data_IF_681285767194
#
_entry.id   IF_681285767194
#
_cell.length_a   1.000
_cell.length_b   1.000
_cell.length_c   1.000
_cell.angle_alpha   90.00
_cell.angle_beta   90.00
_cell.angle_gamma   90.00
#
_symmetry.space_group_name_H-M   'P 1'
#
loop_
_entity.id
_entity.type
_entity.pdbx_description
1 polymer ?
#
# COMPACT_ATOMS: atom_id res chain seq x y z
N UNK A 1 30.98 40.90 42.11
CA UNK A 1 32.36 41.07 42.76
C UNK A 1 33.04 39.40 41.91
N UNK A 2 33.52 39.59 40.88
CA UNK A 2 35.32 39.39 40.70
C UNK A 2 35.68 38.08 41.05
N UNK A 3 35.54 37.60 39.88
CA UNK A 3 37.01 36.96 39.31
C UNK A 3 37.21 35.81 38.18
N UNK A 4 36.68 35.75 37.20
CA UNK A 4 37.79 35.12 36.14
C UNK A 4 39.24 35.63 35.94
N UNK A 5 40.16 35.21 35.30
CA UNK A 5 40.33 34.38 34.37
C UNK A 5 41.28 33.62 34.40
N UNK A 6 41.38 32.57 32.93
CA UNK A 6 42.68 32.43 32.05
C UNK A 6 42.13 30.95 31.68
N UNK A 7 42.26 31.09 29.94
CA UNK A 7 43.06 30.86 29.03
C UNK A 7 43.60 29.68 28.64
N UNK A 8 43.57 28.82 27.80
CA UNK A 8 44.37 28.81 26.81
C UNK A 8 43.87 27.82 25.67
N UNK A 9 44.98 28.42 24.36
CA UNK A 9 44.38 28.47 22.76
C UNK A 9 45.55 27.07 22.40
N UNK A 10 44.73 26.31 21.54
CA UNK A 10 45.93 25.71 20.37
C UNK A 10 44.80 25.55 19.56
N UNK A 11 44.95 25.79 18.18
CA UNK A 11 44.69 25.05 17.14
C UNK A 11 46.21 24.91 16.23
N UNK A 12 46.53 23.60 15.55
CA UNK A 12 47.00 24.21 14.57
C UNK A 12 46.28 23.73 12.94
N UNK A 13 46.61 24.49 12.31
CA UNK A 13 46.60 24.51 10.80
C UNK A 13 46.79 23.45 9.92
N UNK A 14 45.94 23.26 8.99
CA UNK A 14 46.44 21.79 7.66
C UNK A 14 47.68 22.68 6.66
N UNK A 15 49.08 21.67 6.17
CA UNK A 15 49.26 22.14 5.57
C UNK A 15 49.15 21.56 4.30
N UNK A 16 49.59 22.90 3.31
CA UNK A 16 49.22 22.31 1.93
C UNK A 16 50.52 21.49 1.35
N UNK A 17 50.21 21.20 0.07
CA UNK A 17 50.97 20.88 -1.16
C UNK A 17 50.94 19.30 -1.65
N UNK A 18 50.50 18.83 -2.69
CA UNK A 18 51.33 18.92 -3.62
C UNK A 18 50.47 18.46 -5.30
N UNK A 19 51.15 19.46 -6.08
CA UNK A 19 50.75 18.88 -7.81
C UNK A 19 51.15 17.86 -8.40
N UNK A 20 50.34 17.23 -9.14
CA UNK A 20 51.39 16.29 -10.60
C UNK A 20 50.49 15.86 -11.18
N UNK A 21 49.48 16.21 -12.06
CA UNK A 21 50.38 16.05 -13.82
C UNK A 21 50.67 14.72 -14.25
N UNK A 22 50.12 13.94 -15.14
CA UNK A 22 50.20 13.72 -16.40
C UNK A 22 48.87 13.02 -16.88
N UNK A 23 48.67 13.65 -18.58
CA UNK A 23 48.08 12.81 -19.17
C UNK A 23 48.91 11.73 -20.12
N UNK A 24 47.99 11.14 -20.16
CA UNK A 24 48.10 10.07 -21.91
C UNK A 24 46.95 9.29 -22.20
N UNK A 25 46.59 9.41 -23.72
CA UNK A 25 45.58 8.46 -24.18
C UNK A 25 46.29 7.51 -24.95
N UNK A 26 45.56 6.40 -25.23
CA UNK A 26 45.30 5.12 -26.21
C UNK A 26 43.86 4.95 -26.50
N UNK A 27 43.22 5.16 -27.39
CA UNK A 27 42.82 3.96 -28.89
C UNK A 27 42.49 2.92 -28.19
N UNK A 28 40.91 2.21 -28.46
CA UNK A 28 40.50 2.35 -29.57
C UNK A 28 40.52 0.84 -30.42
N UNK A 29 39.20 0.39 -30.96
CA UNK A 29 39.20 -0.60 -31.82
C UNK A 29 38.31 -1.77 -30.97
N UNK A 30 37.12 -2.80 -32.15
CA UNK A 30 36.01 -2.94 -32.49
C UNK A 30 35.38 -3.80 -32.58
N UNK A 31 34.04 -4.40 -32.51
CA UNK A 31 33.16 -5.46 -33.14
C UNK A 31 33.28 -6.27 -31.84
N UNK A 32 31.71 -6.94 -32.11
CA UNK A 32 31.33 -7.41 -32.01
C UNK A 32 29.60 -7.65 -32.03
N UNK A 33 28.71 -7.47 -33.20
CA UNK A 33 27.37 -7.77 -33.09
C UNK A 33 26.98 -9.33 -32.86
N UNK A 34 26.26 -9.80 -32.13
CA UNK A 34 25.53 -11.44 -32.63
C UNK A 34 24.45 -11.54 -33.48
N UNK A 35 24.62 -12.43 -34.17
CA UNK A 35 24.06 -12.66 -35.75
C UNK A 35 21.88 -13.06 -34.74
N UNK A 36 21.16 -13.18 -35.70
CA UNK A 36 19.69 -13.28 -35.37
C UNK A 36 19.49 -15.01 -34.93
N UNK A 37 18.36 -15.36 -34.60
CA UNK A 37 18.09 -16.57 -34.40
C UNK A 37 16.79 -17.19 -35.64
N UNK A 38 17.72 -18.21 -36.34
CA UNK A 38 16.62 -18.90 -37.68
C UNK A 38 15.72 -19.54 -36.77
N UNK A 39 14.68 -18.97 -37.78
CA UNK A 39 13.15 -19.61 -37.82
C UNK A 39 13.52 -20.82 -38.39
N UNK A 40 12.33 -21.92 -37.92
CA UNK A 40 12.60 -23.10 -38.19
C UNK A 40 11.45 -24.19 -37.60
N UNK A 41 10.56 -24.46 -38.43
CA UNK A 41 9.43 -25.36 -38.27
C UNK A 41 8.40 -25.88 -37.17
N UNK A 42 7.26 -25.90 -37.46
CA UNK A 42 6.13 -26.78 -38.11
C UNK A 42 6.35 -28.27 -37.79
N UNK A 43 5.84 -29.23 -36.75
CA UNK A 43 5.11 -30.06 -36.48
C UNK A 43 4.36 -30.67 -35.33
N UNK A 44 2.96 -30.07 -35.34
CA UNK A 44 1.69 -30.76 -35.95
C UNK A 44 1.15 -31.75 -34.51
N UNK A 45 0.29 -31.85 -34.04
CA UNK A 45 -0.89 -32.93 -33.52
C UNK A 45 0.10 -33.79 -32.12
N UNK A 46 -1.08 -34.47 -31.34
CA UNK A 46 -2.75 -34.20 -31.33
C UNK A 46 -3.15 -34.31 -29.78
N UNK A 47 -4.34 -33.74 -30.13
CA UNK A 47 -5.35 -33.92 -29.05
C UNK A 47 -5.69 -35.39 -28.28
N UNK A 48 -5.75 -34.77 -26.90
CA UNK A 48 -6.25 -36.16 -26.10
C UNK A 48 -7.34 -35.75 -24.88
N UNK A 49 -8.15 -35.52 -24.91
CA UNK A 49 -9.33 -36.05 -23.96
C UNK A 49 -9.47 -35.94 -22.72
N UNK A 50 -10.25 -35.20 -22.30
CA UNK A 50 -11.25 -35.64 -21.06
C UNK A 50 -10.95 -36.39 -19.82
N UNK A 51 -11.17 -35.50 -18.49
CA UNK A 51 -11.19 -36.48 -17.48
C UNK A 51 -12.26 -35.86 -16.76
N UNK A 52 -13.71 -35.83 -16.58
CA UNK A 52 -14.19 -35.10 -15.34
C UNK A 52 -13.85 -36.12 -14.23
N UNK A 53 -14.05 -35.85 -13.35
CA UNK A 53 -14.46 -36.50 -11.89
C UNK A 53 -14.88 -35.46 -10.58
N UNK A 54 -15.91 -35.46 -10.77
CA UNK A 54 -16.84 -34.86 -9.13
C UNK A 54 -16.57 -35.68 -8.19
N UNK A 55 -16.62 -35.65 -6.93
CA UNK A 55 -16.66 -36.91 -5.77
C UNK A 55 -16.71 -36.26 -4.41
N UNK A 56 -18.49 -35.99 -4.06
CA UNK A 56 -19.09 -35.79 -2.67
C UNK A 56 -18.30 -36.52 -2.00
N UNK A 57 -17.79 -35.47 -0.51
CA UNK A 57 -17.09 -35.89 0.63
C UNK A 57 -18.83 -36.14 1.27
N UNK A 58 -19.32 -37.09 1.93
CA UNK A 58 -20.54 -37.37 2.39
C UNK A 58 -20.36 -37.31 4.28
N UNK A 59 -21.45 -36.43 5.06
CA UNK A 59 -21.30 -36.66 6.10
C UNK A 59 -21.06 -38.13 6.87
N UNK A 60 -21.21 -37.84 8.49
CA UNK A 60 -20.96 -39.40 9.03
C UNK A 60 -21.00 -38.50 10.49
N UNK A 61 -22.43 -38.48 10.57
CA UNK A 61 -22.91 -38.41 12.53
C UNK A 61 -22.17 -39.49 13.26
N UNK A 62 -21.65 -39.54 14.62
CA UNK A 62 -22.06 -40.40 15.65
C UNK A 62 -21.73 -39.57 17.12
N UNK A 63 -22.28 -40.13 17.46
CA UNK A 63 -22.63 -39.65 19.30
C UNK A 63 -22.47 -41.08 20.56
N UNK A 64 -22.19 -40.29 21.43
CA UNK A 64 -21.84 -40.83 22.74
C UNK A 64 -20.83 -41.79 23.03
N UNK A 65 -20.49 -41.73 24.11
CA UNK A 65 -21.22 -42.06 25.77
C UNK A 65 -20.17 -40.97 26.81
N UNK A 66 -20.62 -40.60 28.26
CA UNK A 66 -20.34 -39.84 28.76
C UNK A 66 -19.77 -41.12 29.88
N UNK A 67 -18.69 -40.31 30.82
CA UNK A 67 -18.58 -40.61 31.98
C UNK A 67 -17.89 -39.59 33.22
N UNK A 68 -18.26 -39.56 34.65
CA UNK A 68 -17.58 -38.74 35.23
C UNK A 68 -16.85 -39.18 36.02
N UNK A 69 -15.91 -38.29 36.81
CA UNK A 69 -15.07 -38.23 37.54
C UNK A 69 -14.52 -37.40 38.25
N UNK A 70 -14.71 -36.52 39.37
CA UNK A 70 -14.71 -35.94 40.23
C UNK A 70 -12.63 -35.73 40.23
N UNK A 71 -12.03 -34.79 40.09
CA UNK A 71 -10.29 -34.63 40.60
C UNK A 71 -10.09 -33.10 41.33
N UNK A 72 -10.19 -32.15 42.28
CA UNK A 72 -9.64 -31.83 43.08
C UNK A 72 -8.10 -30.90 42.13
N UNK A 73 -8.37 -30.04 42.20
CA UNK A 73 -7.16 -28.95 42.51
C UNK A 73 -5.65 -29.20 41.68
N UNK A 74 -5.39 -28.25 40.79
CA UNK A 74 -4.19 -27.53 41.20
C UNK A 74 -4.02 -26.15 39.86
N UNK A 75 -3.89 -25.07 40.44
CA UNK A 75 -3.58 -24.04 39.53
C UNK A 75 -2.80 -24.24 38.19
N UNK A 76 -3.48 -23.71 37.18
CA UNK A 76 -2.68 -23.00 36.79
C UNK A 76 -2.85 -21.70 36.15
N UNK A 77 -2.56 -20.98 36.36
CA UNK A 77 -2.28 -19.41 36.45
C UNK A 77 -1.21 -19.52 34.88
N UNK A 78 -1.45 -19.99 34.07
CA UNK A 78 -0.82 -19.46 33.10
C UNK A 78 -1.31 -17.79 32.08
N UNK A 79 0.05 -17.12 32.55
CA UNK A 79 0.22 -15.80 31.86
C UNK A 79 0.05 -15.79 30.32
N UNK A 80 -1.69 -15.70 29.91
CA UNK A 80 -1.72 -14.88 28.17
C UNK A 80 -1.65 -13.69 28.13
N UNK A 81 -0.37 -13.39 28.10
CA UNK A 81 -0.04 -11.96 27.86
C UNK A 81 -0.29 -11.38 26.63
N UNK A 82 -1.56 -10.54 26.74
CA UNK A 82 -2.25 -9.88 25.28
C UNK A 82 -1.33 -10.37 24.02
N UNK A 83 -1.06 -11.16 23.42
CA UNK A 83 -0.57 -11.25 21.73
C UNK A 83 -1.84 -11.11 20.35
N UNK A 84 -2.49 -9.83 20.38
CA UNK A 84 -3.75 -9.49 20.07
C UNK A 84 -3.29 -8.71 18.60
N UNK A 85 -2.10 -9.01 17.91
CA UNK A 85 -1.53 -7.92 16.54
C UNK A 85 -2.37 -9.05 15.79
N UNK A 86 -2.02 -10.08 15.36
CA UNK A 86 -2.63 -11.00 14.34
C UNK A 86 -3.49 -11.72 13.73
N UNK A 87 -3.86 -12.34 14.96
CA UNK A 87 -5.17 -13.44 15.57
C UNK A 87 -6.67 -12.87 15.14
N UNK A 88 -6.75 -11.62 14.52
CA UNK A 88 -7.65 -11.45 14.29
C UNK A 88 -7.64 -10.55 12.76
N UNK A 89 -6.44 -10.96 12.12
CA UNK A 89 -5.98 -10.42 10.64
C UNK A 89 -7.41 -10.78 9.98
N UNK A 90 -8.63 -11.19 10.13
CA UNK A 90 -9.55 -11.93 9.67
C UNK A 90 -9.30 -13.92 9.45
N UNK A 91 -9.50 -14.84 10.39
CA UNK A 91 -9.21 -16.00 10.21
C UNK A 91 -8.15 -16.69 10.06
N UNK A 92 -6.85 -15.53 10.38
CA UNK A 92 -5.33 -16.27 11.15
C UNK A 92 -5.63 -16.82 12.41
N UNK A 93 -5.35 -18.34 11.83
CA UNK A 93 -4.93 -19.19 13.00
C UNK A 93 -3.99 -18.70 14.63
N UNK A 94 -4.18 -19.53 15.72
CA UNK A 94 -3.28 -18.96 16.66
C UNK A 94 -1.94 -19.39 15.89
N UNK A 95 -1.50 -20.65 15.67
CA UNK A 95 -0.26 -21.41 14.76
C UNK A 95 0.62 -20.67 13.63
N UNK A 96 -0.66 -20.14 12.64
CA UNK A 96 -0.34 -18.94 11.51
C UNK A 96 0.48 -18.26 12.18
N UNK A 97 -0.29 -17.44 12.98
CA UNK A 97 0.58 -16.05 13.79
C UNK A 97 1.66 -16.42 14.31
N UNK A 98 2.23 -17.21 15.20
CA UNK A 98 2.95 -17.58 15.64
C UNK A 98 3.92 -18.18 14.25
N UNK A 99 3.89 -18.61 13.37
CA UNK A 99 4.40 -18.92 12.82
C UNK A 99 5.22 -17.80 11.60
N UNK A 100 4.45 -17.15 11.38
CA UNK A 100 4.58 -15.26 11.10
C UNK A 100 5.71 -14.64 11.48
N UNK A 101 5.01 -14.50 12.65
CA UNK A 101 6.10 -14.04 14.13
C UNK A 101 7.84 -14.46 14.33
N UNK A 102 7.85 -15.93 14.14
CA UNK A 102 8.84 -16.49 14.07
C UNK A 102 9.54 -16.68 12.41
N UNK A 103 8.93 -16.51 11.05
CA UNK A 103 9.74 -16.74 10.65
C UNK A 103 9.98 -14.76 10.22
N UNK A 104 9.21 -13.92 10.64
CA UNK A 104 9.28 -12.37 10.56
C UNK A 104 10.61 -12.01 11.10
N UNK A 105 10.88 -12.63 12.18
CA UNK A 105 12.14 -12.23 13.09
C UNK A 105 13.39 -13.08 12.14
N UNK A 106 13.40 -13.86 11.27
CA UNK A 106 14.58 -14.58 10.84
C UNK A 106 14.63 -13.62 9.63
N UNK A 107 13.53 -13.39 8.60
CA UNK A 107 13.43 -13.07 7.23
C UNK A 107 14.10 -11.11 7.36
N UNK A 108 14.09 -10.56 8.58
CA UNK A 108 13.87 -9.34 9.23
C UNK A 108 15.51 -8.57 9.30
N UNK A 109 16.35 -8.93 7.98
CA UNK A 109 18.00 -8.74 8.23
C UNK A 109 18.13 -7.30 7.05
N UNK A 110 19.41 -7.16 6.84
CA UNK A 110 19.80 -6.36 5.93
C UNK A 110 19.08 -6.25 4.88
N UNK A 111 18.87 -7.13 4.41
CA UNK A 111 18.38 -7.40 2.77
C UNK A 111 16.77 -7.28 2.50
N UNK A 112 16.30 -7.00 3.57
CA UNK A 112 14.50 -7.07 3.44
C UNK A 112 14.17 -6.05 2.77
N UNK A 113 14.90 -5.13 2.67
CA UNK A 113 14.18 -3.61 1.95
C UNK A 113 14.46 -3.31 0.69
N UNK A 114 15.62 -4.35 0.34
CA UNK A 114 15.76 -4.78 -1.34
C UNK A 114 14.62 -5.46 -2.07
N UNK A 115 14.12 -6.18 -1.01
CA UNK A 115 13.20 -6.92 -1.65
C UNK A 115 12.07 -6.60 -1.73
N UNK A 116 11.32 -5.58 -0.42
CA UNK A 116 10.37 -5.02 -0.45
C UNK A 116 10.09 -3.66 -1.61
N UNK A 117 11.27 -3.25 -1.64
CA UNK A 117 11.53 -1.71 -2.79
C UNK A 117 11.83 -2.77 -4.12
N UNK A 118 12.02 -4.11 -4.56
CA UNK A 118 11.89 -4.40 -5.19
C UNK A 118 10.42 -4.92 -5.84
N UNK A 119 9.72 -5.10 -5.12
CA UNK A 119 8.31 -5.35 -4.99
C UNK A 119 7.46 -4.10 -6.02
N UNK A 120 8.14 -2.84 -5.26
CA UNK A 120 7.72 -2.23 -6.00
C UNK A 120 7.36 -1.55 -7.51
N UNK A 121 8.76 -2.10 -7.48
CA UNK A 121 9.45 -2.08 -9.20
C UNK A 121 8.81 -3.02 -9.64
N UNK A 122 8.62 -3.87 -9.46
CA UNK A 122 7.57 -4.98 -10.09
C UNK A 122 6.25 -4.63 -10.31
N UNK A 123 5.74 -4.16 -9.08
CA UNK A 123 4.50 -3.58 -9.62
C UNK A 123 4.46 -2.31 -10.51
N UNK A 124 5.57 -1.00 -10.59
CA UNK A 124 5.53 -0.11 -11.79
C UNK A 124 5.23 -1.43 -13.15
N UNK A 125 6.52 -1.99 -13.00
CA UNK A 125 6.55 -2.66 -14.71
C UNK A 125 5.01 -3.42 -14.98
N UNK A 126 4.09 -4.09 -13.80
CA UNK A 126 3.26 -4.58 -14.33
C UNK A 126 1.78 -3.73 -14.51
N UNK A 127 1.48 -2.50 -13.73
CA UNK A 127 0.75 -1.59 -13.76
C UNK A 127 1.19 0.11 -14.08
N UNK A 128 0.91 0.17 -15.54
CA UNK A 128 1.05 1.51 -15.58
C UNK A 128 0.90 2.83 -15.21
N UNK A 129 -0.17 2.55 -14.49
CA UNK A 129 -0.63 3.76 -13.28
C UNK A 129 0.31 3.99 -11.98
N UNK A 130 0.73 2.87 -11.46
CA UNK A 130 1.71 2.87 -10.35
C UNK A 130 2.82 3.77 -10.98
N UNK A 131 3.40 3.23 -12.22
CA UNK A 131 4.72 3.58 -12.35
C UNK A 131 4.62 5.49 -12.41
N UNK A 132 3.15 5.36 -12.63
CA UNK A 132 3.04 7.24 -13.29
C UNK A 132 3.12 7.54 -12.00
N UNK A 133 2.34 7.34 -10.63
CA UNK A 133 2.10 7.77 -9.37
C UNK A 133 3.51 8.05 -9.21
N UNK A 134 4.69 6.65 -8.96
CA UNK A 134 5.74 7.08 -8.44
C UNK A 134 6.96 8.18 -9.25
N UNK A 135 6.39 8.07 -10.82
CA UNK A 135 7.31 9.61 -11.41
C UNK A 135 7.18 10.83 -11.56
N UNK A 136 5.52 11.12 -10.90
CA UNK A 136 5.15 12.47 -10.88
C UNK A 136 4.97 12.72 -9.19
N UNK A 137 6.41 13.80 -9.09
CA UNK A 137 6.53 14.48 -7.70
C UNK A 137 5.74 15.45 -7.53
N UNK A 138 4.89 16.38 -8.86
CA UNK A 138 3.44 17.22 -8.72
C UNK A 138 2.27 16.47 -7.63
N UNK A 139 2.47 15.34 -7.56
CA UNK A 139 0.90 14.68 -6.97
C UNK A 139 1.67 14.28 -5.36
N UNK A 140 2.98 14.45 -5.34
CA UNK A 140 3.71 14.32 -3.85
C UNK A 140 3.62 15.41 -2.97
N UNK A 141 3.51 16.42 -3.39
CA UNK A 141 3.37 17.70 -2.88
C UNK A 141 2.29 18.62 -2.60
N UNK A 142 1.01 17.95 -2.56
CA UNK A 142 -0.08 18.62 -2.30
C UNK A 142 -0.79 18.04 -0.84
N UNK A 143 0.18 16.68 -0.46
CA UNK A 143 -0.26 15.87 0.98
C UNK A 143 0.97 16.09 1.59
N UNK A 144 0.54 16.22 2.97
CA UNK A 144 1.72 16.22 4.23
C UNK A 144 1.92 15.11 4.55
N UNK A 145 2.09 14.02 3.47
CA UNK A 145 2.44 12.60 3.52
C UNK A 145 4.19 12.25 3.14
N UNK A 146 4.60 11.79 4.23
CA UNK A 146 6.62 11.98 4.50
C UNK A 146 7.11 10.52 3.17
N UNK A 147 5.61 9.94 2.53
CA UNK A 147 5.94 8.79 1.67
C UNK A 147 6.01 9.62 0.56
N UNK A 148 7.28 9.97 -0.18
CA UNK A 148 7.46 10.62 -1.40
C UNK A 148 8.10 9.85 -2.57
N UNK A 149 8.49 8.33 -2.17
CA UNK A 149 9.44 7.02 -3.08
C UNK A 149 9.09 6.25 -2.92
N UNK A 150 9.80 5.64 -3.85
CA UNK A 150 9.65 3.91 -3.60
C UNK A 150 10.49 3.65 -2.10
N UNK A 151 11.55 4.04 -1.98
CA UNK A 151 12.32 4.26 -0.90
C UNK A 151 11.71 4.41 0.20
N UNK A 152 10.28 5.49 0.22
CA UNK A 152 9.72 6.12 1.31
C UNK A 152 8.55 4.76 1.79
N UNK A 153 7.83 4.54 0.94
CA UNK A 153 6.73 3.68 0.63
C UNK A 153 7.16 1.84 1.49
N UNK A 154 8.86 1.63 0.90
CA UNK A 154 9.14 0.69 1.06
C UNK A 154 9.42 0.54 2.64
N UNK A 155 9.76 1.88 3.92
CA UNK A 155 9.77 1.83 4.54
C UNK A 155 8.95 1.66 4.97
N UNK A 156 8.13 2.31 4.79
CA UNK A 156 6.91 2.62 5.69
C UNK A 156 5.91 1.20 5.85
N UNK A 157 6.20 0.20 4.40
CA UNK A 157 5.58 -0.65 4.56
C UNK A 157 6.10 -2.02 5.31
N UNK A 158 7.38 -1.74 5.24
CA UNK A 158 8.15 -2.64 6.85
C UNK A 158 7.63 -2.55 8.13
N UNK A 159 7.66 -1.14 8.39
CA UNK A 159 7.47 -0.31 9.45
C UNK A 159 5.65 -1.06 9.67
N UNK A 160 4.45 -1.37 8.92
CA UNK A 160 3.37 -1.00 9.01
C UNK A 160 3.73 -2.99 9.30
N UNK A 161 4.63 -3.69 8.61
CA UNK A 161 4.43 -5.02 8.76
C UNK A 161 4.82 -5.68 10.25
N UNK A 162 5.92 -5.16 10.35
CA UNK A 162 6.30 -4.71 11.93
C UNK A 162 5.34 -4.90 12.92
N UNK A 163 4.57 -3.26 12.74
CA UNK A 163 3.30 -3.12 13.53
C UNK A 163 2.43 -4.10 13.80
N UNK A 164 1.72 -4.47 12.72
CA UNK A 164 1.08 -5.70 12.37
C UNK A 164 1.15 -7.07 13.54
N UNK A 165 2.50 -7.45 12.93
CA UNK A 165 2.85 -8.51 13.56
C UNK A 165 3.71 -8.47 14.88
N UNK A 166 3.95 -7.47 15.25
CA UNK A 166 4.55 -7.94 16.68
C UNK A 166 3.70 -6.99 17.40
N UNK A 167 2.70 -6.13 17.00
CA UNK A 167 1.54 -5.62 18.24
C UNK A 167 2.20 -4.84 18.67
N UNK A 168 3.57 -3.72 17.90
CA UNK A 168 4.27 -2.76 18.42
C UNK A 168 3.75 -1.66 18.57
N UNK A 169 2.91 -1.22 17.53
CA UNK A 169 2.06 -0.04 17.00
C UNK A 169 0.40 0.04 17.10
N UNK A 170 0.04 1.31 18.17
CA UNK A 170 -1.13 1.78 18.25
C UNK A 170 -2.25 0.99 18.26
N UNK A 171 -2.40 -0.22 18.78
CA UNK A 171 -3.12 -0.94 19.28
C UNK A 171 -3.09 -2.02 20.04
N UNK A 172 -3.09 -1.77 21.58
CA UNK A 172 -3.11 -2.59 22.50
C UNK A 172 -4.49 -2.37 23.21
N UNK A 173 -5.30 -2.91 22.69
CA UNK A 173 -6.76 -3.10 24.25
C UNK A 173 -8.07 -4.09 23.60
N UNK A 174 -9.08 -3.99 24.05
CA UNK A 174 -9.99 -4.84 23.68
C UNK A 174 -11.03 -4.60 22.29
N UNK A 175 -10.17 -3.96 21.33
CA UNK A 175 -10.99 -3.69 20.02
C UNK A 175 -9.13 -3.31 18.87
N UNK A 176 -8.43 -3.83 19.30
CA UNK A 176 -7.09 -4.10 18.81
C UNK A 176 -7.52 -4.16 17.03
N UNK A 177 -8.02 -4.98 16.75
CA UNK A 177 -8.21 -5.69 15.13
C UNK A 177 -9.08 -4.73 14.23
N UNK A 178 -10.29 -4.12 15.03
CA UNK A 178 -11.04 -3.65 14.49
C UNK A 178 -10.20 -1.98 13.58
N UNK A 179 -9.28 -1.48 15.06
CA UNK A 179 -8.77 -0.45 14.76
C UNK A 179 -7.49 -0.70 13.13
N UNK A 180 -6.79 -1.80 13.81
CA UNK A 180 -5.89 -1.97 12.67
C UNK A 180 -6.68 -1.97 11.28
N UNK A 181 -7.25 -2.82 11.17
CA UNK A 181 -8.59 -2.99 9.71
C UNK A 181 -8.93 -1.47 9.32
N UNK A 182 -9.39 -0.95 10.18
CA UNK A 182 -9.77 0.98 9.97
C UNK A 182 -8.23 1.47 9.31
N UNK A 183 -7.37 1.16 10.24
CA UNK A 183 -6.14 2.06 9.56
C UNK A 183 -5.50 1.64 8.64
N UNK A 184 -5.71 0.22 8.24
CA UNK A 184 -5.64 0.00 6.55
C UNK A 184 -6.35 0.54 5.22
N UNK A 185 -7.65 0.70 5.33
CA UNK A 185 -8.86 1.15 4.96
C UNK A 185 -8.63 3.20 4.73
N UNK A 186 -7.83 3.63 5.95
CA UNK A 186 -7.49 4.70 5.77
C UNK A 186 -6.72 4.96 4.85
N UNK A 187 -5.17 4.36 5.29
CA UNK A 187 -4.29 4.28 4.02
C UNK A 187 -4.47 3.80 2.40
N UNK A 188 -5.51 2.87 2.45
CA UNK A 188 -6.13 2.72 1.29
C UNK A 188 -7.01 4.17 0.27
N UNK A 189 -7.55 4.87 1.45
CA UNK A 189 -8.18 5.87 0.96
C UNK A 189 -7.54 6.93 0.81
N UNK A 190 -6.59 6.98 1.03
CA UNK A 190 -5.40 8.36 1.05
C UNK A 190 -4.82 8.38 -0.72
N UNK A 191 -4.48 6.83 -1.06
CA UNK A 191 -4.70 7.06 -2.35
C UNK A 191 -5.43 7.17 -3.39
N UNK A 192 -6.52 7.60 -2.74
CA UNK A 192 -8.26 7.42 -3.66
C UNK A 192 -7.72 9.15 -4.50
N UNK A 193 -7.24 9.82 -4.51
CA UNK A 193 -6.61 11.26 -5.47
C UNK A 193 -5.98 10.71 -6.55
N UNK A 194 -4.87 9.39 -6.03
CA UNK A 194 -4.42 9.10 -7.39
C UNK A 194 -5.18 8.18 -8.95
N UNK A 195 -6.63 8.21 -8.68
CA UNK A 195 -7.98 7.72 -9.43
C UNK A 195 -7.69 8.43 -10.75
N UNK A 196 -7.49 9.90 -10.21
CA UNK A 196 -8.06 10.78 -11.44
C UNK A 196 -6.89 11.48 -11.91
N UNK A 197 -5.57 11.44 -11.32
CA UNK A 197 -4.47 11.91 -12.27
C UNK A 197 -3.55 10.74 -12.36
N UNK A 198 -3.90 9.72 -12.17
CA UNK A 198 -2.81 8.36 -12.57
C UNK A 198 -3.32 7.57 -12.91
N UNK A 199 -4.67 7.07 -12.91
CA UNK A 199 -5.52 6.47 -13.33
C UNK A 199 -5.38 5.04 -12.73
N UNK A 200 -5.15 5.21 -11.18
CA UNK A 200 -5.02 4.46 -10.24
C UNK A 200 -6.52 3.49 -10.37
N UNK A 201 -6.31 2.36 -10.26
CA UNK A 201 -7.52 1.42 -10.03
C UNK A 201 -7.21 0.29 -9.02
N UNK A 202 -8.45 -0.39 -8.43
CA UNK A 202 -8.57 -1.71 -7.65
C UNK A 202 -7.36 -2.57 -7.92
N UNK A 203 -7.45 -2.67 -9.24
CA UNK A 203 -6.41 -3.89 -9.80
C UNK A 203 -4.92 -3.32 -9.61
N UNK A 204 -4.25 -2.54 -9.28
CA UNK A 204 -3.37 -1.86 -8.80
C UNK A 204 -2.58 -2.22 -7.45
N UNK A 205 -3.90 -2.85 -6.41
CA UNK A 205 -3.78 -3.54 -5.48
C UNK A 205 -3.84 -4.98 -5.67
N UNK A 206 -4.19 -5.48 -6.48
CA UNK A 206 -4.23 -7.25 -6.84
C UNK A 206 -2.77 -7.28 -7.46
N UNK A 207 -2.45 -6.51 -8.49
CA UNK A 207 -1.38 -7.04 -8.93
C UNK A 207 0.36 -6.73 -7.70
N UNK A 208 -0.11 -5.52 -7.29
CA UNK A 208 0.98 -5.43 -5.64
C UNK A 208 0.89 -6.79 -4.49
N UNK A 209 -0.27 -7.54 -4.40
CA UNK A 209 -0.74 -8.54 -3.84
C UNK A 209 -0.03 -9.33 -3.78
N UNK A 210 0.43 -9.67 -5.37
CA UNK A 210 0.15 -10.92 -6.12
C UNK A 210 2.07 -10.87 -6.00
N UNK A 211 2.67 -9.24 -6.39
CA UNK A 211 4.39 -9.38 -6.47
C UNK A 211 4.69 -9.86 -4.70
N UNK A 212 3.99 -9.06 -3.78
CA UNK A 212 4.32 -9.13 -2.64
C UNK A 212 4.24 -10.57 -2.42
N UNK A 213 3.34 -11.20 -2.45
CA UNK A 213 2.90 -12.85 -2.10
C UNK A 213 4.15 -13.76 -2.94
N UNK A 214 4.28 -13.77 -4.42
CA UNK A 214 5.58 -14.03 -5.31
C UNK A 214 6.97 -13.93 -4.33
N UNK A 215 7.32 -12.71 -4.28
CA UNK A 215 8.52 -12.40 -3.34
C UNK A 215 8.67 -13.28 -1.91
N UNK A 216 7.39 -12.57 -1.45
CA UNK A 216 7.42 -13.03 0.37
C UNK A 216 8.11 -14.74 0.64
N UNK A 217 6.94 -15.27 -0.42
CA UNK A 217 7.25 -17.26 -0.29
C UNK A 217 8.74 -17.78 -0.43
N UNK A 218 9.42 -16.82 -1.37
CA UNK A 218 10.56 -17.38 -1.54
C UNK A 218 11.84 -16.82 -0.32
N UNK A 219 11.74 -16.04 0.33
CA UNK A 219 12.27 -16.03 1.55
C UNK A 219 12.87 -16.90 2.31
N UNK A 220 13.98 -17.15 2.27
CA UNK A 220 14.69 -18.85 3.96
C UNK A 220 13.99 -17.80 5.09
N UNK A 221 13.75 -18.72 5.54
CA UNK A 221 12.81 -18.74 6.99
C UNK A 221 11.25 -18.73 6.56
N UNK A 222 10.43 -18.31 5.15
CA UNK A 222 9.15 -18.83 5.01
C UNK A 222 9.18 -19.65 4.51
N UNK A 223 9.82 -20.20 3.26
CA UNK A 223 10.12 -21.22 2.41
C UNK A 223 10.13 -22.59 2.99
N UNK A 224 10.73 -22.70 4.26
CA UNK A 224 10.93 -23.67 5.13
C UNK A 224 10.34 -24.21 5.81
N UNK A 225 8.95 -23.07 5.85
CA UNK A 225 7.99 -23.69 6.75
C UNK A 225 6.84 -23.57 6.25
N UNK A 226 5.54 -24.73 5.56
CA UNK A 226 4.30 -24.66 4.58
C UNK A 226 3.61 -23.65 5.56
N UNK A 227 3.43 -23.87 6.78
CA UNK A 227 2.69 -22.96 7.85
C UNK A 227 2.69 -21.83 7.69
N UNK A 228 4.04 -20.78 8.16
CA UNK A 228 4.49 -19.76 7.96
C UNK A 228 4.17 -18.90 6.30
N UNK A 229 4.12 -19.98 5.41
CA UNK A 229 4.42 -19.61 3.94
C UNK A 229 2.17 -19.61 3.39
N UNK A 230 1.58 -20.12 4.15
CA UNK A 230 0.03 -20.13 4.39
C UNK A 230 -0.18 -19.17 5.11
N UNK A 231 0.34 -18.53 6.60
CA UNK A 231 0.10 -17.11 7.22
C UNK A 231 0.78 -16.30 6.54
N UNK A 232 2.03 -15.97 5.98
CA UNK A 232 1.98 -14.82 4.65
C UNK A 232 1.17 -14.28 3.67
N UNK A 233 0.90 -15.80 2.94
CA UNK A 233 -0.22 -15.31 1.83
C UNK A 233 -1.44 -14.87 2.12
N UNK A 234 -1.96 -15.18 3.61
CA UNK A 234 -3.19 -14.74 3.99
C UNK A 234 -2.96 -13.28 4.44
N UNK A 235 -1.77 -13.15 5.39
CA UNK A 235 -1.71 -11.97 5.57
C UNK A 235 -1.17 -10.56 4.71
N UNK A 236 -1.03 -11.29 3.38
CA UNK A 236 -0.58 -10.44 2.62
C UNK A 236 -2.01 -10.13 1.67
N UNK A 237 -2.93 -11.14 1.83
CA UNK A 237 -3.95 -10.84 1.03
C UNK A 237 -4.98 -10.30 2.10
N UNK A 238 -5.13 -10.06 3.25
CA UNK A 238 -5.80 -9.02 3.73
C UNK A 238 -5.35 -7.92 3.95
N UNK A 239 -3.97 -7.73 3.88
CA UNK A 239 -3.49 -6.23 3.76
C UNK A 239 -3.71 -5.47 2.57
N UNK A 240 -3.73 -6.14 1.79
CA UNK A 240 -4.57 -5.45 0.22
C UNK A 240 -5.75 -5.01 0.25
N UNK A 241 -5.92 -6.36 0.48
CA UNK A 241 -8.09 -6.25 0.23
C UNK A 241 -8.49 -5.02 0.86
N UNK A 242 -7.86 -4.96 2.47
CA UNK A 242 -8.44 -3.68 3.01
C UNK A 242 -7.28 -2.47 2.92
N UNK A 243 -6.21 -2.55 2.18
CA UNK A 243 -5.88 -1.35 1.75
C UNK A 243 -7.05 -1.18 0.10
N UNK A 244 -7.42 -2.01 -0.95
CA UNK A 244 -8.05 -1.88 -1.66
C UNK A 244 -9.74 -1.31 -1.51
N UNK A 245 -10.58 -1.97 -0.02
CA UNK A 245 -11.56 -2.00 0.58
C UNK A 245 -11.46 -0.19 0.29
N UNK A 246 -10.87 0.67 1.39
CA UNK A 246 -10.80 1.90 1.72
C UNK A 246 -10.16 2.88 0.78
N UNK A 247 -9.61 2.28 -0.80
CA UNK A 247 -9.48 3.18 -1.43
C UNK A 247 -10.70 3.24 -2.38
N UNK A 248 -11.20 1.85 -2.66
CA UNK A 248 -12.42 2.06 -3.51
C UNK A 248 -13.81 2.80 -2.80
N UNK A 249 -13.68 2.76 -1.23
CA UNK A 249 -14.50 3.23 -0.46
C UNK A 249 -14.95 4.89 -0.53
N UNK A 250 -13.58 5.38 -0.75
CA UNK A 250 -13.45 6.82 -1.04
C UNK A 250 -13.84 7.36 -2.23
N UNK A 251 -12.93 6.19 -3.60
CA UNK A 251 -13.47 6.78 -4.52
C UNK A 251 -15.06 7.17 -5.02
N UNK A 252 -15.89 6.23 -4.37
CA UNK A 252 -17.65 6.63 -4.32
C UNK A 252 -17.56 7.73 -3.98
N UNK A 253 -17.22 7.94 -2.37
CA UNK A 253 -17.64 9.05 -1.69
C UNK A 253 -16.84 10.03 -2.52
N UNK A 254 -16.11 10.48 -3.03
CA UNK A 254 -15.49 11.82 -3.66
C UNK A 254 -16.55 11.80 -5.43
N UNK A 255 -16.99 10.88 -6.28
CA UNK A 255 -17.97 10.65 -7.09
C UNK A 255 -19.12 11.40 -6.89
N UNK A 256 -19.50 10.87 -5.18
CA UNK A 256 -20.86 11.18 -4.57
C UNK A 256 -20.25 12.67 -4.35
N UNK A 257 -19.81 13.16 -3.85
CA UNK A 257 -19.42 14.63 -3.54
C UNK A 257 -19.44 15.93 -5.15
N UNK A 258 -18.59 14.83 -6.19
CA UNK A 258 -18.74 15.89 -7.00
C UNK A 258 -20.26 15.98 -7.90
N UNK A 259 -20.70 14.90 -7.71
CA UNK A 259 -22.10 15.09 -7.98
C UNK A 259 -23.07 16.47 -7.60
N UNK A 260 -23.14 16.07 -6.03
CA UNK A 260 -23.94 17.28 -4.77
C UNK A 260 -23.25 18.49 -5.42
N UNK A 261 -21.60 18.50 -5.28
CA UNK A 261 -21.56 20.38 -6.14
C UNK A 261 -21.72 20.30 -7.70
N UNK A 262 -21.84 19.92 -8.21
CA UNK A 262 -22.67 19.97 -9.61
C UNK A 262 -23.73 20.45 -9.32
N UNK A 263 -25.00 19.62 -8.80
CA UNK A 263 -26.32 19.81 -8.76
C UNK A 263 -26.37 20.97 -8.06
N UNK A 264 -25.59 21.46 -6.88
CA UNK A 264 -26.00 22.82 -6.40
C UNK A 264 -25.17 24.09 -7.24
N UNK A 265 -24.33 24.26 -8.21
CA UNK A 265 -23.90 24.72 -8.98
C UNK A 265 -25.26 25.33 -9.89
N UNK A 266 -25.77 23.97 -10.72
CA UNK A 266 -26.71 24.31 -11.52
C UNK A 266 -28.21 24.92 -10.89
N UNK A 267 -28.42 24.75 -9.65
CA UNK A 267 -29.26 25.22 -8.70
C UNK A 267 -29.38 26.91 -8.72
N UNK A 268 -28.05 27.09 -8.17
CA UNK A 268 -27.28 28.37 -8.08
C UNK A 268 -27.87 29.34 -9.50
N UNK A 269 -27.17 28.54 -10.50
CA UNK A 269 -27.43 28.93 -11.94
C UNK A 269 -28.56 29.49 -12.29
N UNK A 270 -29.52 28.58 -11.96
CA UNK A 270 -30.74 28.72 -12.71
C UNK A 270 -31.72 29.45 -11.49
N UNK A 271 -31.15 29.93 -10.57
CA UNK A 271 -31.71 30.62 -9.53
C UNK A 271 -31.75 31.94 -10.14
N UNK A 272 -29.99 32.18 -10.41
CA UNK A 272 -29.72 33.45 -11.30
C UNK A 272 -30.20 34.20 -11.96
N UNK A 273 -30.54 33.34 -13.43
CA UNK A 273 -31.15 33.47 -14.11
C UNK A 273 -32.85 33.95 -14.35
N UNK A 274 -33.37 33.73 -13.08
CA UNK A 274 -34.90 34.23 -12.90
C UNK A 274 -35.17 35.42 -11.96
N UNK A 275 -33.84 35.83 -11.61
CA UNK A 275 -33.67 37.48 -10.84
C UNK A 275 -33.65 38.28 -11.72
N UNK A 276 -33.30 38.00 -13.15
CA UNK A 276 -33.27 39.58 -14.10
C UNK A 276 -34.64 40.40 -14.04
N UNK A 277 -34.59 41.50 -13.77
CA UNK A 277 -35.76 42.50 -13.98
C UNK A 277 -35.95 42.65 -15.15
N UNK A 278 -37.31 42.68 -15.52
CA UNK A 278 -37.91 42.88 -16.68
C UNK A 278 -37.56 44.37 -16.92
N UNK A 279 -36.67 44.99 -17.77
CA UNK A 279 -36.69 46.12 -17.97
C UNK A 279 -38.04 46.44 -18.88
N UNK A 280 -39.00 47.67 -18.31
CA UNK A 280 -39.78 48.69 -18.74
C UNK A 280 -39.62 49.31 -19.81
N UNK A 281 -39.31 48.56 -20.95
CA UNK A 281 -39.84 49.62 -22.06
C UNK A 281 -41.17 50.02 -22.16
N UNK A 282 -41.29 51.67 -21.92
CA UNK A 282 -42.91 52.05 -22.55
C UNK A 282 -42.32 53.96 -22.73
N UNK A 283 -41.90 54.59 -23.97
CA UNK A 283 -42.87 54.88 -24.70
C UNK A 283 -43.53 55.84 -24.29
N UNK A 284 -43.40 56.91 -24.71
CA UNK A 284 -43.86 59.04 -25.04
C UNK A 284 -45.35 58.77 -24.98
N UNK A 285 -45.36 59.72 -24.23
CA UNK A 285 -46.50 60.38 -24.80
C UNK A 285 -46.71 61.75 -24.40
N UNK A 286 -45.89 63.26 -25.15
CA UNK A 286 -46.16 63.97 -25.46
C UNK A 286 -47.84 64.88 -24.21
N UNK A 287 -47.81 65.83 -23.95
CA UNK A 287 -49.17 67.10 -23.90
C UNK A 287 -48.26 68.57 -23.92
N UNK A 288 -48.86 69.07 -24.75
CA UNK A 288 -48.87 70.45 -25.38
C UNK A 288 -50.11 71.33 -25.13
N UNK A 289 -50.02 71.94 -23.83
CA UNK A 289 -50.92 73.56 -24.00
C UNK A 289 -50.54 74.32 -23.50
N UNK A 290 -50.09 75.89 -24.39
CA UNK A 290 -51.40 76.74 -24.22
C UNK A 290 -51.51 77.47 -23.10
N UNK A 291 -51.01 78.46 -22.60
CA UNK A 291 -50.87 79.52 -23.59
C UNK A 291 -52.27 80.52 -23.10
N UNK A 292 -51.88 81.70 -22.46
CA UNK A 292 -52.91 82.75 -21.76
C UNK A 292 -52.13 83.72 -20.92
#
# INVERSE_FOLDING_TARGET
MFRSPRRNSASPSPAASSSRELRRPSQGSPSVSPPPPSAGSLLAEPNESAFTRSASYRERRGSRTSHEGQGRMHRAASVVAATSGLCSIDNMSLSQASAIRKSWKHINTKGLIQVVSRCFHKAESRCPAVATAFSNTTFLSASPATTRSVADHTKFLLTLLDDLIEGSGTVSGPNGDVQVMQLLRDYGAKHAHLRDSCNLRAEAWEVFGEVLVESFVKLDGVKQNKEASRGWRLLIATVTDRLRCGFEQEVRLQRRRSSLNESAQTEASSSAMQSRPRSQSGEETFLRRGGL
#
